data_IF_478334333863
#
_entry.id   IF_478334333863
#
_cell.length_a   1.000
_cell.length_b   1.000
_cell.length_c   1.000
_cell.angle_alpha   90.00
_cell.angle_beta   90.00
_cell.angle_gamma   90.00
#
_symmetry.space_group_name_H-M   'P 1'
#
loop_
_entity.id
_entity.type
_entity.pdbx_description
1 polymer ?
#
# COMPACT_ATOMS: atom_id res chain seq x y z
N UNK A 1 -64.51 17.76 22.79
CA UNK A 1 -64.06 16.92 21.86
C UNK A 1 -63.44 17.07 21.13
N UNK A 2 -62.05 17.07 21.60
CA UNK A 2 -61.02 17.45 20.26
C UNK A 2 -59.24 16.86 20.67
N UNK A 3 -59.42 15.83 21.54
CA UNK A 3 -57.96 15.70 21.91
C UNK A 3 -57.34 14.04 20.86
N UNK A 4 -58.53 13.53 20.30
CA UNK A 4 -57.73 12.03 19.84
C UNK A 4 -57.54 12.61 18.73
N UNK A 5 -58.06 12.83 17.85
CA UNK A 5 -57.40 13.17 16.11
C UNK A 5 -55.57 13.06 16.50
N UNK A 6 -55.34 14.16 17.24
CA UNK A 6 -53.83 14.74 17.39
C UNK A 6 -53.01 14.02 18.12
N UNK A 7 -53.59 13.02 18.95
CA UNK A 7 -53.33 11.60 19.83
C UNK A 7 -52.82 10.79 18.61
N UNK A 8 -53.61 10.27 18.19
CA UNK A 8 -53.96 9.40 16.53
C UNK A 8 -53.07 9.59 16.08
N UNK A 9 -52.54 10.84 15.10
CA UNK A 9 -51.66 11.49 14.38
C UNK A 9 -50.52 11.32 15.27
N UNK A 10 -49.86 11.84 16.44
CA UNK A 10 -48.77 11.22 16.66
C UNK A 10 -48.37 9.75 17.15
N UNK A 11 -49.09 9.02 17.02
CA UNK A 11 -48.92 7.38 17.44
C UNK A 11 -48.88 6.90 15.95
N UNK A 12 -49.45 7.62 14.84
CA UNK A 12 -49.35 7.14 13.41
C UNK A 12 -47.52 7.85 13.25
N UNK A 13 -47.31 8.86 13.50
CA UNK A 13 -46.10 9.56 13.25
C UNK A 13 -44.78 9.10 13.72
N UNK A 14 -44.96 8.41 15.20
CA UNK A 14 -44.28 7.74 16.10
C UNK A 14 -43.58 6.23 15.58
N UNK A 15 -45.11 6.27 14.94
CA UNK A 15 -44.69 4.54 14.50
C UNK A 15 -44.09 4.21 13.33
N UNK A 16 -44.33 4.93 12.61
CA UNK A 16 -43.75 5.17 10.84
C UNK A 16 -41.79 5.18 11.14
N UNK A 17 -41.53 6.25 12.08
CA UNK A 17 -40.30 6.54 12.76
C UNK A 17 -39.49 5.49 13.33
N UNK A 18 -40.12 4.93 14.22
CA UNK A 18 -39.72 3.52 14.45
C UNK A 18 -39.13 2.58 13.86
N UNK A 19 -40.25 2.15 12.69
CA UNK A 19 -40.26 1.39 11.42
C UNK A 19 -39.25 2.04 10.73
N UNK A 20 -38.83 2.83 10.26
CA UNK A 20 -37.70 3.55 9.63
C UNK A 20 -36.19 3.17 10.42
N UNK A 21 -36.11 3.68 11.86
CA UNK A 21 -35.19 3.37 12.20
C UNK A 21 -34.68 1.96 12.25
N UNK A 22 -36.02 1.26 12.36
CA UNK A 22 -35.21 -0.54 12.42
C UNK A 22 -34.76 -1.24 11.19
N UNK A 23 -35.66 -0.69 10.11
CA UNK A 23 -34.78 -0.85 8.78
C UNK A 23 -33.17 -0.46 8.60
N UNK A 24 -33.41 0.82 8.91
CA UNK A 24 -32.26 1.57 9.19
C UNK A 24 -30.93 0.00 9.66
N UNK A 25 -31.88 -0.15 10.61
CA UNK A 25 -30.43 -1.01 11.49
C UNK A 25 -30.39 -2.14 11.06
N UNK A 26 -31.22 -2.59 10.35
CA UNK A 26 -30.72 -4.16 9.84
C UNK A 26 -30.15 -4.40 8.53
N UNK A 27 -30.54 -3.07 7.65
CA UNK A 27 -29.50 -2.61 6.72
C UNK A 27 -27.88 -2.36 6.84
N UNK A 28 -27.51 -1.91 8.29
CA UNK A 28 -26.61 -0.97 8.66
C UNK A 28 -25.61 -2.73 9.12
N UNK A 29 -26.30 -3.83 9.81
CA UNK A 29 -25.59 -4.72 10.34
C UNK A 29 -25.17 -5.70 8.56
N UNK A 30 -25.77 -5.27 7.68
CA UNK A 30 -25.53 -6.08 6.28
C UNK A 30 -23.95 -5.58 5.01
N UNK A 31 -23.70 -4.38 6.02
CA UNK A 31 -22.48 -3.77 5.35
C UNK A 31 -21.23 -4.31 5.82
N UNK A 32 -21.26 -4.91 6.66
CA UNK A 32 -19.86 -5.74 7.27
C UNK A 32 -20.16 -7.35 6.39
N UNK A 33 -19.67 -7.45 5.78
CA UNK A 33 -19.67 -9.29 5.91
C UNK A 33 -17.77 -9.46 6.16
N UNK A 34 -18.50 -10.83 6.64
CA UNK A 34 -17.37 -11.13 7.57
C UNK A 34 -16.55 -11.93 6.87
N UNK A 35 -15.35 -11.99 5.97
CA UNK A 35 -14.75 -12.58 4.87
C UNK A 35 -13.85 -14.05 5.45
N UNK A 36 -14.43 -15.12 5.38
CA UNK A 36 -14.14 -16.08 5.79
C UNK A 36 -12.69 -16.61 4.71
N UNK A 37 -11.87 -17.60 5.60
CA UNK A 37 -10.75 -17.53 4.36
C UNK A 37 -10.93 -18.29 2.91
N UNK A 38 -12.21 -19.05 3.34
CA UNK A 38 -12.10 -19.89 2.12
C UNK A 38 -12.80 -18.53 1.45
N UNK A 39 -13.76 -17.84 1.76
CA UNK A 39 -14.10 -16.34 0.74
C UNK A 39 -13.02 -15.80 0.32
N UNK A 40 -12.11 -15.70 0.78
CA UNK A 40 -11.05 -14.98 -0.11
C UNK A 40 -9.70 -15.95 -0.76
N UNK A 41 -10.44 -16.95 -0.90
CA UNK A 41 -9.50 -18.52 -1.66
C UNK A 41 -8.00 -19.15 -1.34
N UNK A 42 -8.46 -18.55 0.16
CA UNK A 42 -7.00 -19.04 1.06
C UNK A 42 -7.23 -20.88 1.00
N UNK A 43 -7.25 -21.42 0.81
CA UNK A 43 -6.64 -22.94 0.66
C UNK A 43 -5.45 -23.25 2.07
N UNK A 44 -5.66 -24.55 1.95
CA UNK A 44 -4.03 -25.00 2.84
C UNK A 44 -2.94 -24.25 2.54
N UNK A 45 -2.18 -24.35 4.21
CA UNK A 45 -1.20 -23.33 3.82
C UNK A 45 -0.23 -23.92 2.78
N UNK A 46 0.31 -22.91 1.85
CA UNK A 46 1.36 -24.02 0.93
C UNK A 46 2.54 -22.87 1.20
N UNK A 47 3.61 -24.00 1.18
CA UNK A 47 5.18 -23.26 1.43
C UNK A 47 5.33 -22.82 -0.22
N UNK A 48 6.27 -22.03 -0.69
CA UNK A 48 7.40 -22.00 -1.59
C UNK A 48 8.65 -20.94 -1.63
N UNK A 49 9.28 -21.52 -2.05
CA UNK A 49 10.54 -20.77 -1.71
C UNK A 49 10.83 -20.22 -3.19
N UNK A 50 11.08 -18.64 -3.42
CA UNK A 50 11.39 -18.31 -4.52
C UNK A 50 12.87 -17.22 -4.76
N UNK A 51 13.29 -17.82 -5.57
CA UNK A 51 14.72 -16.93 -5.81
C UNK A 51 14.77 -16.24 -6.85
N UNK A 52 15.29 -15.13 -7.39
CA UNK A 52 15.70 -14.29 -8.48
C UNK A 52 16.65 -13.29 -8.21
N UNK A 53 16.92 -12.50 -9.21
CA UNK A 53 17.62 -11.31 -9.11
C UNK A 53 17.06 -10.08 -8.85
N UNK A 54 17.43 -9.10 -8.53
CA UNK A 54 16.94 -7.54 -8.45
C UNK A 54 17.44 -6.58 -9.17
N UNK A 55 17.33 -6.05 -10.37
CA UNK A 55 18.18 -4.97 -10.62
C UNK A 55 17.93 -3.70 -10.79
N UNK A 56 18.73 -2.76 -9.62
CA UNK A 56 18.16 -1.12 -10.21
C UNK A 56 19.47 -0.90 -10.63
N UNK A 57 18.96 -0.20 -11.79
CA UNK A 57 19.28 0.41 -12.93
C UNK A 57 19.65 2.07 -12.61
N UNK A 58 20.15 2.37 -12.30
CA UNK A 58 20.29 3.68 -11.62
C UNK A 58 21.01 4.93 -12.83
N UNK A 59 21.45 4.50 -14.14
CA UNK A 59 21.90 4.90 -15.17
C UNK A 59 22.09 4.18 -16.48
N UNK A 60 22.62 5.16 -17.43
CA UNK A 60 22.22 4.35 -18.65
C UNK A 60 21.24 4.78 -19.37
N UNK A 61 21.22 4.60 -20.87
CA UNK A 61 20.01 4.93 -22.10
C UNK A 61 18.49 4.76 -21.44
N UNK A 62 18.13 3.31 -20.61
CA UNK A 62 16.92 2.59 -19.86
C UNK A 62 17.14 2.75 -18.17
N UNK A 63 17.47 3.77 -17.66
CA UNK A 63 16.89 3.34 -16.21
C UNK A 63 15.58 3.26 -15.65
N UNK A 64 16.31 2.05 -14.33
CA UNK A 64 14.59 1.62 -14.29
C UNK A 64 14.34 2.73 -12.98
N UNK A 65 14.86 3.69 -12.78
CA UNK A 65 14.10 4.03 -11.62
C UNK A 65 14.42 5.63 -11.60
N UNK A 66 13.73 6.89 -10.96
CA UNK A 66 13.51 7.70 -10.94
C UNK A 66 13.29 8.78 -9.73
N UNK A 67 14.37 10.02 -9.81
CA UNK A 67 14.18 11.08 -8.42
C UNK A 67 12.54 11.26 -8.57
N UNK A 68 11.79 11.06 -7.31
CA UNK A 68 10.99 11.61 -7.08
C UNK A 68 10.89 13.19 -6.10
N UNK A 69 11.67 12.89 -5.29
CA UNK A 69 12.02 14.24 -4.06
C UNK A 69 13.88 14.20 -3.54
N UNK A 70 14.35 15.22 -3.86
CA UNK A 70 15.51 15.18 -3.46
C UNK A 70 15.70 16.83 -2.44
N UNK A 71 15.10 16.13 -1.15
CA UNK A 71 14.94 18.01 -0.09
C UNK A 71 16.30 18.13 -0.18
N UNK A 72 17.41 17.44 -0.23
CA UNK A 72 19.17 17.77 0.81
C UNK A 72 19.68 17.76 -0.56
N UNK A 73 19.71 17.59 -1.96
CA UNK A 73 20.26 18.01 -2.72
C UNK A 73 20.64 16.48 -2.83
N UNK A 74 22.09 16.24 -3.72
CA UNK A 74 23.19 15.35 -3.92
C UNK A 74 24.12 15.11 -3.29
N UNK A 75 24.41 14.39 -2.97
CA UNK A 75 25.65 13.93 -2.49
C UNK A 75 26.15 12.69 -3.05
N UNK A 76 27.97 12.95 -2.71
CA UNK A 76 28.58 11.73 -3.41
C UNK A 76 28.39 10.40 -2.85
N UNK A 77 28.00 9.19 -3.54
CA UNK A 77 27.89 7.84 -3.73
C UNK A 77 26.90 7.39 -1.99
N UNK A 78 26.05 8.62 -1.94
CA UNK A 78 25.11 8.44 -0.79
C UNK A 78 23.88 8.96 -1.47
N UNK A 79 22.65 8.47 -1.37
CA UNK A 79 21.15 9.28 -1.22
C UNK A 79 21.11 9.82 0.26
N UNK A 80 21.11 11.92 0.09
CA UNK A 80 20.86 12.17 1.17
C UNK A 80 19.37 11.13 1.99
N UNK A 81 19.16 11.76 3.30
CA UNK A 81 18.02 11.78 3.86
C UNK A 81 17.03 12.36 3.72
N UNK A 82 15.49 11.92 3.46
CA UNK A 82 14.49 12.28 2.88
C UNK A 82 14.36 12.38 0.99
N UNK A 83 15.60 11.74 0.75
CA UNK A 83 15.73 11.08 -0.77
C UNK A 83 14.04 10.31 -1.19
N UNK A 84 13.43 10.50 -1.98
CA UNK A 84 12.45 9.50 -2.14
C UNK A 84 12.53 8.74 -4.07
N UNK A 85 13.06 8.02 -4.18
CA UNK A 85 12.76 7.34 -5.67
C UNK A 85 11.86 6.00 -6.18
N UNK A 86 11.18 6.78 -7.34
CA UNK A 86 10.28 5.46 -7.76
C UNK A 86 11.32 4.49 -8.72
N UNK A 87 10.60 3.33 -8.65
CA UNK A 87 11.68 1.86 -9.12
C UNK A 87 10.28 1.13 -10.39
N UNK A 88 11.06 0.75 -11.33
CA UNK A 88 10.39 -0.37 -12.01
C UNK A 88 11.51 -1.27 -12.85
N UNK A 89 12.11 -1.76 -11.52
CA UNK A 89 12.82 -2.72 -11.88
C UNK A 89 12.60 -3.89 -12.68
N UNK A 90 13.57 -5.01 -13.44
CA UNK A 90 13.53 -5.53 -13.46
C UNK A 90 13.72 -7.33 -12.50
N UNK A 91 12.74 -8.39 -12.69
CA UNK A 91 13.69 -9.55 -12.01
C UNK A 91 13.75 -10.65 -12.35
N UNK A 92 14.93 -11.42 -12.90
CA UNK A 92 15.36 -11.95 -13.57
C UNK A 92 15.65 -13.42 -12.75
N UNK A 93 15.67 -14.80 -13.63
CA UNK A 93 16.15 -15.84 -12.79
C UNK A 93 17.27 -16.08 -12.63
N UNK A 94 18.53 -15.48 -13.26
CA UNK A 94 19.99 -14.86 -13.12
C UNK A 94 20.28 -13.95 -13.26
N UNK A 95 21.72 -13.89 -12.33
CA UNK A 95 22.07 -12.26 -11.99
C UNK A 95 22.27 -11.18 -13.16
N UNK A 96 22.37 -12.55 -14.68
CA UNK A 96 22.66 -11.31 -15.82
C UNK A 96 21.19 -10.52 -16.19
N UNK A 97 21.82 -9.64 -16.73
CA UNK A 97 20.47 -8.53 -16.99
C UNK A 97 19.99 -8.83 -18.29
N UNK A 98 20.17 -9.89 -18.96
CA UNK A 98 19.59 -10.36 -20.11
C UNK A 98 19.43 -11.82 -20.00
N UNK A 99 19.18 -12.60 -18.44
CA UNK A 99 18.50 -13.94 -18.02
C UNK A 99 17.39 -13.55 -18.24
N UNK A 100 16.29 -14.78 -18.23
CA UNK A 100 14.73 -14.72 -18.52
C UNK A 100 14.33 -13.68 -17.47
N UNK A 101 13.47 -13.04 -17.88
CA UNK A 101 12.77 -11.79 -17.20
C UNK A 101 11.47 -12.70 -16.52
N UNK A 102 11.41 -12.77 -14.87
CA UNK A 102 10.27 -13.77 -14.41
C UNK A 102 9.31 -12.43 -13.24
N UNK A 103 9.61 -11.52 -13.52
CA UNK A 103 8.82 -10.40 -13.05
C UNK A 103 9.39 -8.91 -13.05
N UNK A 104 8.45 -8.05 -12.36
CA UNK A 104 9.04 -6.56 -12.38
C UNK A 104 8.54 -6.45 -10.83
N UNK A 105 9.21 -5.33 -10.25
CA UNK A 105 8.97 -4.43 -9.23
C UNK A 105 8.39 -3.23 -9.42
N UNK A 106 7.00 -3.18 -10.16
CA UNK A 106 6.65 -2.02 -10.54
C UNK A 106 5.72 -1.72 -9.51
N UNK A 107 5.94 -0.16 -9.66
CA UNK A 107 5.46 0.75 -8.54
C UNK A 107 5.94 0.97 -7.29
N UNK A 108 7.05 0.42 -6.88
CA UNK A 108 7.57 0.79 -5.71
C UNK A 108 8.23 2.05 -5.18
N UNK A 109 8.51 2.55 -4.47
CA UNK A 109 8.80 3.56 -3.54
C UNK A 109 10.10 3.13 -2.78
N UNK A 110 11.09 4.37 -3.07
CA UNK A 110 12.61 4.04 -2.24
C UNK A 110 12.63 4.84 -1.18
N UNK A 111 12.57 4.81 0.30
CA UNK A 111 13.10 6.28 0.94
C UNK A 111 14.64 6.15 1.87
N UNK A 112 14.97 7.16 1.69
CA UNK A 112 16.55 7.01 2.43
C UNK A 112 15.68 8.02 3.82
N UNK A 113 15.69 6.83 5.28
CA UNK A 113 15.34 6.50 5.98
C UNK A 113 16.47 7.20 7.32
N UNK A 114 17.67 7.39 6.66
CA UNK A 114 19.01 7.38 7.97
C UNK A 114 19.14 9.04 7.86
N UNK A 115 19.37 9.83 8.78
CA UNK A 115 20.31 10.72 8.97
C UNK A 115 21.69 10.45 9.23
N UNK A 116 22.43 10.95 8.40
CA UNK A 116 23.73 10.74 8.31
C UNK A 116 24.41 11.60 9.55
N UNK A 117 25.29 11.77 10.48
CA UNK A 117 25.73 13.39 11.32
C UNK A 117 26.32 13.43 9.95
N UNK A 118 26.77 15.05 10.07
CA UNK A 118 27.29 15.66 9.06
C UNK A 118 28.80 15.64 8.84
N UNK A 119 29.85 14.57 9.28
CA UNK A 119 30.82 14.09 8.78
C UNK A 119 30.77 13.38 7.58
N UNK A 120 31.63 14.18 6.58
CA UNK A 120 31.58 13.42 5.54
C UNK A 120 32.81 12.60 5.45
N UNK A 121 32.95 11.50 6.25
CA UNK A 121 33.88 10.42 6.41
C UNK A 121 33.04 9.79 5.28
N UNK A 122 34.17 9.70 4.20
CA UNK A 122 34.03 8.55 3.12
C UNK A 122 34.76 7.12 3.65
N UNK A 123 34.07 6.25 4.47
CA UNK A 123 34.16 5.27 4.96
C UNK A 123 33.40 4.00 3.88
N UNK A 124 34.07 4.10 2.93
CA UNK A 124 34.13 2.67 2.07
C UNK A 124 33.83 1.69 2.51
N UNK A 125 32.33 1.13 3.11
CA UNK A 125 32.27 -0.57 3.23
C UNK A 125 31.07 -0.73 1.70
N UNK A 126 31.84 -1.20 1.18
CA UNK A 126 31.16 -1.98 0.07
C UNK A 126 30.38 -2.89 0.63
N UNK A 127 29.82 -2.88 0.57
CA UNK A 127 28.75 -4.53 0.83
C UNK A 127 29.23 -5.24 -0.53
N UNK A 128 30.04 -6.19 -0.26
CA UNK A 128 30.04 -7.76 -0.91
C UNK A 128 28.73 -8.00 -1.59
#
# INVERSE_FOLDING_TARGET
MAKSSTFSITLLISLNLTFLSIISLATATNYYQNLSPTMLGFQEEKFTHLHFYFHDIVSGPKPSMVFVAEPNGKVKNALPFGTVVAMDDPLTAGPERDSKLVGKSSRNLHFNITRGDGTNDGDDHGIH
#
